data_IF_773598627926
#
_entry.id   IF_773598627926
#
_cell.length_a   1.000
_cell.length_b   1.000
_cell.length_c   1.000
_cell.angle_alpha   90.00
_cell.angle_beta   90.00
_cell.angle_gamma   90.00
#
_symmetry.space_group_name_H-M   'P 1'
#
loop_
_entity.id
_entity.type
_entity.pdbx_description
1 polymer ?
#
# COMPACT_ATOMS: atom_id res chain seq x y z
N UNK A 1 -1.09 1.01 -8.58
CA UNK A 1 -1.78 0.13 -9.07
C UNK A 1 -2.34 -1.02 -7.63
N UNK A 2 -3.15 -1.27 -7.29
CA UNK A 2 -3.27 -2.67 -6.62
C UNK A 2 -3.66 -3.50 -6.84
N UNK A 3 -2.79 -4.94 -6.51
CA UNK A 3 -3.37 -6.16 -7.09
C UNK A 3 -3.15 -7.22 -6.40
N UNK A 4 -3.40 -8.08 -5.85
CA UNK A 4 -3.79 -9.09 -5.84
C UNK A 4 -3.56 -10.59 -6.39
N UNK A 5 -3.11 -11.77 -5.38
CA UNK A 5 -3.01 -12.61 -6.34
C UNK A 5 -4.18 -13.86 -5.33
N UNK A 6 -4.91 -14.27 -6.51
CA UNK A 6 -6.46 -14.78 -5.51
C UNK A 6 -6.11 -16.38 -5.64
N UNK A 7 -6.76 -17.27 -4.58
CA UNK A 7 -6.48 -18.54 -4.58
C UNK A 7 -8.33 -19.04 -4.47
N UNK A 8 -8.56 -20.11 -5.00
CA UNK A 8 -9.98 -20.61 -5.28
C UNK A 8 -9.38 -22.12 -4.65
N UNK A 9 -10.25 -22.10 -3.65
CA UNK A 9 -10.83 -23.66 -2.72
C UNK A 9 -11.94 -24.24 -2.81
N UNK A 10 -11.87 -24.92 -4.04
CA UNK A 10 -13.61 -25.98 -3.90
C UNK A 10 -14.14 -26.95 -2.38
N UNK A 11 -15.14 -26.57 -2.07
CA UNK A 11 -15.80 -26.88 -1.07
C UNK A 11 -17.49 -27.43 -1.57
N UNK A 12 -17.42 -28.68 -0.15
CA UNK A 12 -18.97 -29.07 -0.36
C UNK A 12 -20.22 -28.44 0.29
N UNK A 13 -21.13 -27.82 0.10
CA UNK A 13 -22.05 -27.68 1.17
C UNK A 13 -22.22 -27.51 2.35
N UNK A 14 -21.77 -29.20 2.70
CA UNK A 14 -21.47 -29.45 4.49
C UNK A 14 -20.23 -29.07 4.41
N UNK A 15 -19.18 -28.66 4.06
CA UNK A 15 -17.85 -28.36 4.71
C UNK A 15 -17.97 -27.07 4.70
N UNK A 16 -18.59 -25.83 3.90
CA UNK A 16 -18.66 -24.29 3.72
C UNK A 16 -18.09 -23.73 5.00
N UNK A 17 -18.98 -24.01 6.08
CA UNK A 17 -18.94 -23.08 7.03
C UNK A 17 -17.48 -23.59 8.12
N UNK A 18 -17.27 -24.55 8.32
CA UNK A 18 -15.96 -25.06 8.63
C UNK A 18 -14.88 -24.00 7.87
N UNK A 19 -14.48 -24.83 6.65
CA UNK A 19 -13.66 -23.85 5.97
C UNK A 19 -13.62 -22.62 5.97
N UNK A 20 -14.80 -21.61 5.92
CA UNK A 20 -14.72 -20.62 6.16
C UNK A 20 -14.67 -19.84 7.02
N UNK A 21 -14.79 -20.64 8.20
CA UNK A 21 -14.49 -19.57 9.68
C UNK A 21 -12.69 -19.99 9.52
N UNK A 22 -12.35 -21.04 9.24
CA UNK A 22 -10.96 -21.25 8.84
C UNK A 22 -10.16 -20.28 8.29
N UNK A 23 -10.77 -19.91 7.43
CA UNK A 23 -10.27 -19.34 6.26
C UNK A 23 -9.93 -17.85 6.82
N UNK A 24 -11.17 -16.97 7.51
CA UNK A 24 -11.20 -15.81 8.39
C UNK A 24 -10.12 -16.05 9.71
N UNK A 25 -10.13 -17.41 9.81
CA UNK A 25 -8.70 -17.34 11.38
C UNK A 25 -7.52 -17.48 10.95
N UNK A 26 -6.96 -17.94 9.41
CA UNK A 26 -5.59 -17.98 9.17
C UNK A 26 -5.56 -16.30 7.89
N UNK A 27 -6.17 -15.61 7.70
CA UNK A 27 -6.43 -14.31 6.93
C UNK A 27 -5.21 -13.72 7.45
N UNK A 28 -4.92 -13.43 9.22
CA UNK A 28 -4.22 -12.96 9.72
C UNK A 28 -2.71 -13.83 9.48
N UNK A 29 -1.95 -14.87 10.15
CA UNK A 29 -1.05 -15.31 9.76
C UNK A 29 -0.57 -15.14 8.39
N UNK A 30 -1.51 -15.63 7.44
CA UNK A 30 -0.81 -16.27 6.26
C UNK A 30 -0.36 -14.66 5.24
N UNK A 31 -1.11 -13.50 5.63
CA UNK A 31 -1.21 -12.01 5.56
C UNK A 31 0.33 -11.40 5.76
N UNK A 32 0.41 -11.73 7.16
CA UNK A 32 1.76 -11.63 7.58
C UNK A 32 3.25 -12.26 7.02
N UNK A 33 2.88 -13.53 7.13
CA UNK A 33 3.99 -13.81 5.78
C UNK A 33 4.46 -13.59 4.28
N UNK A 34 2.76 -13.21 4.13
CA UNK A 34 2.88 -13.06 2.40
C UNK A 34 3.21 -11.16 2.34
N UNK A 35 3.27 -10.61 3.02
CA UNK A 35 3.67 -9.11 3.09
C UNK A 35 4.10 -8.23 1.83
N UNK A 36 3.58 -7.65 0.85
CA UNK A 36 4.38 -7.04 0.22
C UNK A 36 3.80 -6.06 -0.49
N UNK A 37 3.31 -5.18 0.16
CA UNK A 37 2.97 -3.69 -0.18
C UNK A 37 2.96 -2.49 0.51
N UNK A 38 4.39 -2.22 0.89
CA UNK A 38 4.33 -1.54 2.04
C UNK A 38 4.97 -0.16 2.01
N UNK A 39 4.48 0.38 0.54
CA UNK A 39 5.72 1.79 0.10
C UNK A 39 4.26 2.37 -0.88
N UNK A 40 3.78 3.52 -0.82
CA UNK A 40 2.63 3.94 -1.95
C UNK A 40 3.18 5.25 -2.31
N UNK A 41 3.11 5.84 -3.14
CA UNK A 41 3.82 6.83 -3.69
C UNK A 41 5.26 7.59 -3.03
N UNK A 42 6.07 6.39 -2.54
CA UNK A 42 7.34 6.78 -2.33
C UNK A 42 7.50 7.30 -0.38
N UNK A 43 6.06 6.68 -0.05
CA UNK A 43 6.05 7.24 1.80
C UNK A 43 5.37 6.01 2.20
N UNK A 44 6.08 5.57 3.48
CA UNK A 44 6.17 4.15 4.02
C UNK A 44 4.97 4.46 5.05
N UNK A 45 4.23 3.04 4.73
CA UNK A 45 2.94 2.96 5.11
C UNK A 45 3.01 1.65 5.62
N UNK A 46 1.66 0.70 6.09
CA UNK A 46 1.65 -0.41 6.34
C UNK A 46 2.28 -1.45 5.90
N UNK A 47 2.48 -2.49 6.48
CA UNK A 47 3.52 -3.63 5.68
C UNK A 47 2.41 -4.13 4.34
N UNK A 48 1.16 -4.23 4.85
CA UNK A 48 0.40 -4.42 3.60
C UNK A 48 -0.64 -3.14 2.96
N UNK A 49 -0.31 -2.26 2.63
CA UNK A 49 -1.26 -1.34 2.38
C UNK A 49 -2.23 -1.54 1.70
N UNK A 50 -2.46 -2.40 1.13
CA UNK A 50 -3.29 -3.20 0.17
C UNK A 50 -4.65 -3.01 0.59
N UNK A 51 -4.78 -3.18 2.08
CA UNK A 51 -6.01 -3.34 3.06
C UNK A 51 -6.26 -2.49 3.53
N UNK A 52 -5.73 -1.42 3.56
CA UNK A 52 -6.46 0.42 3.96
C UNK A 52 -6.81 0.53 2.61
N UNK A 53 -6.07 0.96 1.81
CA UNK A 53 -6.34 1.29 0.56
C UNK A 53 -7.32 1.12 -0.10
N UNK A 54 -7.48 -0.02 -0.22
CA UNK A 54 -8.22 -0.65 -1.28
C UNK A 54 -10.17 -0.71 -0.61
N UNK A 55 -10.14 -0.54 0.69
CA UNK A 55 -11.15 0.16 1.99
C UNK A 55 -11.68 1.43 1.52
N UNK A 56 -10.31 2.29 1.37
CA UNK A 56 -10.98 3.85 1.38
C UNK A 56 -11.16 4.17 -0.02
N UNK A 57 -10.82 3.71 -1.01
CA UNK A 57 -11.09 3.75 -2.54
C UNK A 57 -12.32 3.02 -3.15
N UNK A 58 -13.02 2.29 -2.36
CA UNK A 58 -14.23 1.96 -2.71
C UNK A 58 -15.31 2.45 -1.56
N UNK A 59 -15.01 3.34 -0.84
CA UNK A 59 -15.86 3.65 0.24
C UNK A 59 -16.90 4.77 -0.09
N UNK A 60 -18.54 4.00 -0.50
CA UNK A 60 -19.43 4.95 -0.87
C UNK A 60 -19.72 5.76 0.08
N UNK A 61 -19.96 5.99 1.52
CA UNK A 61 -20.30 6.06 2.50
C UNK A 61 -19.95 7.71 2.57
N UNK A 62 -21.23 8.53 2.31
CA UNK A 62 -21.42 10.13 2.88
C UNK A 62 -21.31 10.62 3.97
N UNK A 63 -20.30 11.44 4.37
CA UNK A 63 -19.84 11.73 5.84
C UNK A 63 -21.21 12.80 5.97
N UNK A 64 -22.16 12.25 6.51
CA UNK A 64 -23.42 13.62 7.09
C UNK A 64 -23.00 13.83 8.37
N UNK A 65 -23.68 14.83 8.96
CA UNK A 65 -23.82 15.10 10.60
C UNK A 65 -24.16 14.32 11.41
N UNK A 66 -25.09 13.15 11.10
CA UNK A 66 -25.75 12.15 11.72
C UNK A 66 -24.99 10.54 11.87
N UNK A 67 -24.11 10.21 12.87
CA UNK A 67 -23.60 9.01 12.86
C UNK A 67 -24.91 8.15 12.24
N UNK A 68 -24.63 7.59 11.28
CA UNK A 68 -25.61 6.36 10.24
C UNK A 68 -24.57 5.32 10.86
N UNK A 69 -24.25 4.48 11.13
CA UNK A 69 -23.27 3.56 10.58
C UNK A 69 -23.94 2.58 9.37
N UNK A 70 -22.57 3.15 8.44
CA UNK A 70 -22.63 2.40 7.11
C UNK A 70 -21.66 1.25 7.10
N UNK A 71 -21.94 -0.27 6.38
CA UNK A 71 -20.48 -1.20 6.37
C UNK A 71 -20.22 -0.49 4.90
N UNK A 72 -18.88 -0.60 4.86
CA UNK A 72 -17.93 -0.48 3.70
C UNK A 72 -17.64 -1.61 3.04
N UNK A 73 -18.10 -1.54 1.31
CA UNK A 73 -18.45 -2.92 0.63
C UNK A 73 -16.76 -3.32 0.57
N UNK A 74 -16.30 -3.03 0.94
CA UNK A 74 -14.84 -3.78 1.38
C UNK A 74 -14.37 -4.11 3.16
N UNK A 75 -15.14 -5.48 3.21
CA UNK A 75 -14.88 -6.20 4.35
C UNK A 75 -14.41 -7.46 4.50
N UNK A 76 -13.97 -7.00 6.15
CA UNK A 76 -13.57 -8.72 6.34
C UNK A 76 -14.37 -9.63 7.09
N UNK A 77 -16.07 -8.99 7.36
CA UNK A 77 -16.86 -9.99 7.96
C UNK A 77 -17.11 -9.13 9.51
N UNK A 78 -18.24 -9.44 9.73
CA UNK A 78 -18.92 -8.85 11.13
C UNK A 78 -19.08 -10.15 12.19
N UNK A 79 -18.74 -11.58 11.41
CA UNK A 79 -18.82 -12.56 13.13
C UNK A 79 -18.78 -13.91 11.74
N UNK A 80 -18.66 -14.58 13.14
CA UNK A 80 -18.66 -16.19 12.43
C UNK A 80 -19.66 -16.61 11.70
N UNK A 81 -19.67 -17.63 10.48
CA UNK A 81 -21.08 -18.37 10.32
C UNK A 81 -20.89 -19.33 10.89
N UNK A 82 -22.66 -19.65 10.84
CA UNK A 82 -22.89 -20.74 11.98
C UNK A 82 -23.70 -22.10 11.61
N UNK A 83 -24.60 -21.81 10.79
CA UNK A 83 -25.14 -22.45 9.75
C UNK A 83 -25.25 -22.89 8.32
N UNK A 84 -25.11 -21.77 8.22
CA UNK A 84 -25.10 -21.94 6.59
C UNK A 84 -24.17 -20.57 5.49
N UNK A 85 -23.76 -20.68 4.55
CA UNK A 85 -23.21 -19.41 3.21
C UNK A 85 -24.20 -18.48 3.46
N UNK A 86 -25.52 -18.91 3.34
CA UNK A 86 -26.71 -17.81 2.81
C UNK A 86 -27.07 -16.71 4.02
N UNK A 87 -26.08 -17.16 5.11
CA UNK A 87 -26.09 -15.86 6.34
C UNK A 87 -25.20 -14.80 5.81
N UNK A 88 -24.11 -15.07 4.65
CA UNK A 88 -23.47 -14.41 4.04
C UNK A 88 -24.41 -13.48 3.09
N UNK A 89 -24.76 -13.88 2.12
CA UNK A 89 -25.66 -13.45 1.01
C UNK A 89 -26.98 -12.45 1.96
N UNK A 90 -27.25 -13.16 2.65
CA UNK A 90 -28.58 -12.69 3.23
C UNK A 90 -27.56 -11.38 3.71
N UNK A 91 -26.85 -11.20 4.62
CA UNK A 91 -26.20 -10.29 5.41
C UNK A 91 -25.79 -8.48 4.34
N UNK A 92 -25.24 -9.50 3.06
CA UNK A 92 -24.90 -9.13 2.18
C UNK A 92 -26.16 -8.03 1.18
N UNK A 93 -26.94 -8.64 1.03
CA UNK A 93 -28.19 -8.05 0.26
C UNK A 93 -29.09 -7.06 1.11
N UNK A 94 -28.79 -7.22 2.36
CA UNK A 94 -29.57 -6.55 3.01
C UNK A 94 -28.39 -4.62 3.76
N UNK A 95 -27.10 -4.93 3.72
CA UNK A 95 -26.65 -4.00 3.87
C UNK A 95 -26.18 -3.00 2.34
N UNK A 96 -26.36 -3.62 1.50
CA UNK A 96 -25.51 -3.27 0.25
C UNK A 96 -26.67 -3.11 -0.73
N UNK A 97 -27.35 -2.28 -1.12
CA UNK A 97 -28.12 -2.11 -2.44
C UNK A 97 -27.15 -2.51 -3.54
N UNK A 98 -27.58 -2.77 -5.01
CA UNK A 98 -27.87 -3.61 -6.06
C UNK A 98 -27.17 -2.45 -7.07
N UNK A 99 -26.01 -2.22 -7.36
CA UNK A 99 -25.32 -0.87 -8.01
C UNK A 99 -25.63 -1.65 -9.85
N UNK A 100 -24.91 -2.44 -10.20
CA UNK A 100 -25.43 -3.45 -11.90
C UNK A 100 -26.52 -4.19 -11.89
N UNK A 101 -27.15 -4.24 -12.86
CA UNK A 101 -28.12 -4.93 -13.52
C UNK A 101 -27.84 -5.72 -14.23
N UNK A 102 -28.24 -6.93 -14.93
CA UNK A 102 -27.79 -7.76 -15.82
C UNK A 102 -29.44 -8.34 -16.27
N UNK A 103 -29.38 -8.59 -17.70
CA UNK A 103 -30.51 -9.18 -17.97
C UNK A 103 -31.04 -10.45 -17.66
N UNK A 104 -31.63 -10.64 -17.24
CA UNK A 104 -32.65 -11.66 -16.53
C UNK A 104 -33.79 -12.23 -17.83
N UNK A 105 -33.16 -13.50 -17.83
CA UNK A 105 -33.97 -14.26 -19.14
C UNK A 105 -34.72 -15.24 -18.62
N UNK A 106 -34.59 -16.07 -17.57
CA UNK A 106 -35.00 -17.22 -17.10
C UNK A 106 -35.32 -16.76 -15.75
N UNK A 107 -36.68 -17.02 -14.86
CA UNK A 107 -36.66 -17.91 -13.59
C UNK A 107 -35.91 -18.71 -12.89
N UNK A 108 -35.31 -18.51 -12.23
CA UNK A 108 -33.95 -19.17 -11.46
C UNK A 108 -35.11 -20.17 -10.48
N UNK A 109 -36.58 -20.24 -10.15
CA UNK A 109 -37.16 -21.24 -9.56
C UNK A 109 -37.84 -22.20 -10.39
N UNK A 110 -38.24 -21.35 -11.83
CA UNK A 110 -38.69 -22.44 -12.74
C UNK A 110 -37.50 -23.40 -13.03
N UNK A 111 -36.31 -23.03 -13.21
CA UNK A 111 -34.95 -23.87 -13.83
C UNK A 111 -35.17 -25.08 -12.98
N UNK A 112 -35.10 -24.78 -11.21
CA UNK A 112 -34.69 -25.97 -10.58
C UNK A 112 -35.92 -26.81 -10.40
N UNK A 113 -37.08 -26.68 -10.44
CA UNK A 113 -38.50 -27.24 -10.58
C UNK A 113 -38.75 -28.27 -11.92
N UNK A 114 -37.70 -27.34 -12.86
CA UNK A 114 -37.32 -28.47 -14.02
C UNK A 114 -36.00 -29.02 -14.21
N UNK A 115 -35.72 -28.86 -13.39
CA UNK A 115 -34.30 -30.53 -13.10
C UNK A 115 -33.19 -29.33 -13.71
N UNK A 116 -32.97 -28.03 -13.93
CA UNK A 116 -31.87 -27.38 -14.31
C UNK A 116 -31.06 -26.64 -13.31
N UNK A 117 -29.88 -26.47 -13.12
CA UNK A 117 -29.46 -25.76 -12.85
C UNK A 117 -29.22 -24.19 -12.84
N UNK A 118 -29.80 -23.27 -11.91
CA UNK A 118 -29.50 -22.08 -12.31
C UNK A 118 -28.13 -20.95 -12.31
N UNK A 119 -27.66 -20.50 -12.95
CA UNK A 119 -26.68 -19.51 -12.61
C UNK A 119 -26.69 -18.47 -11.82
N UNK A 120 -27.71 -18.10 -11.54
CA UNK A 120 -28.55 -17.12 -10.47
C UNK A 120 -27.15 -15.67 -10.57
N UNK A 121 -27.43 -15.45 -11.75
CA UNK A 121 -26.94 -14.16 -12.47
C UNK A 121 -27.01 -13.20 -11.67
N UNK A 122 -28.13 -12.59 -11.38
CA UNK A 122 -28.41 -11.45 -10.18
C UNK A 122 -27.40 -11.83 -9.14
N UNK A 123 -27.52 -12.88 -8.42
CA UNK A 123 -26.84 -13.02 -7.30
C UNK A 123 -25.10 -12.68 -7.20
N UNK A 124 -24.36 -13.22 -8.69
CA UNK A 124 -23.28 -13.08 -8.65
C UNK A 124 -22.81 -11.94 -9.26
N UNK A 125 -23.92 -10.88 -10.05
CA UNK A 125 -23.14 -9.55 -10.23
C UNK A 125 -23.39 -8.57 -9.23
N UNK A 126 -24.35 -8.83 -7.55
CA UNK A 126 -24.44 -8.17 -6.69
C UNK A 126 -23.22 -8.73 -6.30
N UNK A 127 -22.96 -10.19 -5.77
CA UNK A 127 -21.86 -10.46 -4.90
C UNK A 127 -20.40 -9.93 -6.02
N UNK A 128 -20.28 -9.68 -6.59
CA UNK A 128 -19.18 -9.15 -7.74
C UNK A 128 -19.15 -7.13 -7.26
N UNK A 129 -19.84 -7.04 -6.67
CA UNK A 129 -20.03 -5.39 -5.91
C UNK A 129 -20.09 -5.57 -4.74
N UNK A 130 -19.57 -6.68 -3.68
CA UNK A 130 -19.42 -6.67 -2.32
C UNK A 130 -18.10 -7.45 -2.05
N UNK A 131 -17.11 -6.72 -2.14
CA UNK A 131 -15.69 -6.78 -1.77
C UNK A 131 -15.21 -7.41 -0.57
N UNK A 132 -15.72 -8.86 0.27
CA UNK A 132 -15.07 -9.46 1.14
C UNK A 132 -13.72 -9.73 0.95
N UNK A 133 -12.64 -10.31 2.01
CA UNK A 133 -11.01 -10.39 1.54
C UNK A 133 -11.44 -11.95 1.82
N UNK A 134 -12.45 -13.16 2.29
CA UNK A 134 -12.88 -14.31 1.77
C UNK A 134 -13.91 -14.49 1.46
N UNK A 135 -13.78 -15.01 0.14
CA UNK A 135 -15.45 -14.32 -0.89
C UNK A 135 -15.91 -15.43 -1.02
N UNK A 136 -17.42 -15.84 -0.21
CA UNK A 136 -17.94 -16.89 -1.62
C UNK A 136 -18.35 -17.14 -2.87
N UNK A 137 -17.88 -17.88 -3.72
CA UNK A 137 -18.08 -18.13 -5.11
C UNK A 137 -19.05 -19.46 -5.39
N UNK A 138 -20.07 -18.74 -5.98
CA UNK A 138 -21.37 -19.93 -6.84
C UNK A 138 -20.67 -19.84 -8.35
N UNK A 139 -20.80 -21.18 -8.73
CA UNK A 139 -20.34 -21.40 -9.91
C UNK A 139 -20.54 -22.80 -10.23
N UNK A 140 -20.59 -23.00 -11.93
CA UNK A 140 -21.19 -23.97 -12.57
C UNK A 140 -19.94 -24.31 -13.15
N UNK A 141 -19.62 -26.08 -12.99
CA UNK A 141 -18.20 -26.52 -14.15
C UNK A 141 -18.59 -26.77 -15.47
N UNK A 142 -17.64 -27.27 -16.24
CA UNK A 142 -18.08 -27.48 -17.73
C UNK A 142 -18.75 -28.73 -18.35
N UNK A 143 -18.93 -28.90 -17.05
CA UNK A 143 -20.09 -30.70 -16.70
C UNK A 143 -21.80 -30.28 -16.58
N UNK A 144 -21.70 -29.06 -15.48
CA UNK A 144 -23.06 -28.46 -15.35
C UNK A 144 -23.45 -28.53 -14.27
N UNK A 145 -22.16 -29.19 -13.39
CA UNK A 145 -21.98 -29.35 -11.97
C UNK A 145 -21.97 -28.08 -11.08
N UNK A 146 -23.31 -27.72 -10.05
CA UNK A 146 -22.97 -26.62 -9.56
C UNK A 146 -21.46 -26.69 -8.55
N UNK A 147 -20.71 -26.04 -8.35
CA UNK A 147 -19.61 -25.82 -7.26
C UNK A 147 -19.56 -24.83 -5.98
N UNK A 148 -19.56 -24.77 -5.15
CA UNK A 148 -18.74 -23.51 -4.33
C UNK A 148 -17.59 -23.29 -3.93
N UNK A 149 -16.94 -22.09 -3.84
CA UNK A 149 -15.86 -22.17 -3.80
C UNK A 149 -15.44 -20.73 -2.51
N UNK A 150 -14.40 -21.19 -2.00
CA UNK A 150 -13.98 -19.93 -0.87
C UNK A 150 -12.46 -19.33 -1.69
N UNK A 151 -13.00 -18.23 -2.01
CA UNK A 151 -11.58 -17.06 -2.69
C UNK A 151 -11.33 -16.62 -1.61
N UNK A 152 -9.30 -16.36 -1.90
CA UNK A 152 -8.98 -15.53 -0.64
C UNK A 152 -8.16 -14.92 -1.47
N UNK A 153 -8.71 -13.49 -1.10
CA UNK A 153 -8.26 -12.06 -1.88
C UNK A 153 -7.47 -11.42 -0.94
N UNK A 154 -6.98 -11.63 -0.09
CA UNK A 154 -5.94 -11.43 1.23
C UNK A 154 -4.54 -11.60 0.51
N UNK A 155 -4.20 -12.56 0.04
CA UNK A 155 -3.08 -12.82 -0.70
C UNK A 155 -2.28 -11.23 -2.05
N UNK A 156 -1.03 -10.64 -0.99
CA UNK A 156 -0.72 -9.86 -2.58
C UNK A 156 -0.07 -10.41 -3.81
N UNK A 157 -0.03 -10.26 -4.56
CA UNK A 157 0.73 -10.58 -5.79
C UNK A 157 2.37 -9.94 -5.18
N UNK A 158 3.16 -11.16 -6.38
CA UNK A 158 4.33 -10.95 -6.45
C UNK A 158 5.04 -11.51 -4.70
N UNK A 159 6.35 -11.23 -4.44
CA UNK A 159 7.20 -10.43 -5.51
C UNK A 159 7.53 -11.24 -7.00
N UNK A 160 7.66 -12.81 -6.58
CA UNK A 160 7.77 -13.51 -7.47
C UNK A 160 6.71 -14.97 -7.63
N UNK A 161 6.59 -15.17 -9.10
CA UNK A 161 6.08 -16.31 -9.21
C UNK A 161 6.21 -17.62 -7.99
N UNK A 162 7.36 -17.99 -7.62
CA UNK A 162 7.56 -18.89 -6.60
C UNK A 162 6.89 -18.40 -5.25
N UNK A 163 6.88 -17.37 -4.77
CA UNK A 163 6.53 -16.45 -3.81
C UNK A 163 5.23 -16.74 -3.62
N UNK A 164 4.33 -16.41 -4.65
CA UNK A 164 2.99 -16.36 -5.33
C UNK A 164 2.24 -18.20 -4.78
N UNK A 165 2.96 -19.14 -5.51
CA UNK A 165 2.44 -20.55 -5.29
C UNK A 165 3.28 -20.68 -3.85
N UNK A 166 3.95 -20.09 -3.09
CA UNK A 166 4.41 -20.66 -1.88
C UNK A 166 3.41 -20.58 -0.89
N UNK A 167 2.98 -19.50 -1.03
CA UNK A 167 2.09 -18.36 -0.13
C UNK A 167 0.51 -19.31 0.12
N UNK A 168 0.26 -19.39 -1.61
CA UNK A 168 -1.05 -20.08 -2.12
C UNK A 168 -1.02 -21.88 -1.90
N UNK A 169 0.18 -22.71 -1.69
CA UNK A 169 0.32 -24.15 -1.32
C UNK A 169 0.34 -23.80 0.45
N UNK A 170 1.06 -23.22 0.95
CA UNK A 170 0.55 -22.80 2.71
C UNK A 170 -0.78 -22.13 3.01
N UNK A 171 -0.82 -21.37 2.32
CA UNK A 171 -2.79 -21.26 2.86
C UNK A 171 -3.62 -22.72 2.57
N UNK A 172 -3.46 -23.05 1.17
CA UNK A 172 -4.62 -24.61 0.79
C UNK A 172 -4.14 -25.66 2.24
N UNK A 173 -3.17 -25.72 2.36
CA UNK A 173 -1.94 -26.50 3.47
C UNK A 173 -2.63 -26.66 4.74
N UNK A 174 -2.60 -25.21 5.19
CA UNK A 174 -3.16 -25.16 6.53
C UNK A 174 -4.60 -25.37 6.29
N UNK A 175 -5.46 -25.01 5.68
CA UNK A 175 -6.87 -24.90 5.45
C UNK A 175 -7.48 -26.41 5.47
N UNK A 176 -6.50 -27.22 5.06
CA UNK A 176 -7.09 -28.67 5.05
C UNK A 176 -6.61 -29.27 5.96
N UNK A 177 -5.55 -28.74 6.60
CA UNK A 177 -5.00 -29.54 7.61
C UNK A 177 -5.56 -28.72 9.16
N UNK A 178 -5.79 -27.52 9.09
CA UNK A 178 -6.88 -27.26 10.20
C UNK A 178 -8.04 -28.02 10.43
N UNK A 179 -8.12 -28.21 9.07
CA UNK A 179 -9.97 -28.65 9.36
C UNK A 179 -9.69 -30.55 9.81
N UNK A 180 -8.88 -31.15 9.58
CA UNK A 180 -8.42 -32.01 10.08
C UNK A 180 -8.56 -31.90 11.65
N UNK A 181 -7.67 -30.93 12.12
CA UNK A 181 -7.71 -30.90 13.58
C UNK A 181 -8.59 -30.31 14.64
N UNK A 182 -9.43 -29.72 13.94
CA UNK A 182 -10.43 -29.11 14.59
C UNK A 182 -11.84 -29.01 13.93
N UNK A 183 -12.09 -29.82 14.80
CA UNK A 183 -14.05 -29.91 14.36
C UNK A 183 -14.58 -28.25 14.48
N UNK A 184 -14.77 -27.91 15.05
CA UNK A 184 -14.64 -26.27 15.11
C UNK A 184 -13.96 -25.24 15.87
N UNK A 185 -13.64 -24.29 14.64
CA UNK A 185 -12.01 -23.63 14.95
C UNK A 185 -12.90 -22.44 15.89
N UNK A 186 -14.36 -22.14 16.08
CA UNK A 186 -14.85 -21.02 16.81
C UNK A 186 -14.74 -21.22 18.23
N UNK A 187 -14.37 -22.63 18.42
CA UNK A 187 -13.73 -22.83 20.03
C UNK A 187 -12.53 -22.26 20.59
N UNK A 188 -11.91 -22.27 19.53
CA UNK A 188 -10.38 -22.12 20.16
C UNK A 188 -9.89 -20.63 19.63
N UNK A 189 -10.78 -19.41 19.10
CA UNK A 189 -10.55 -18.19 18.88
C UNK A 189 -11.88 -17.34 19.27
N UNK A 190 -12.15 -16.35 19.53
CA UNK A 190 -12.75 -15.17 19.89
C UNK A 190 -12.75 -14.66 18.21
N UNK A 191 -14.14 -14.24 17.43
CA UNK A 191 -14.34 -14.00 16.51
C UNK A 191 -13.52 -12.02 16.48
N UNK A 192 -13.40 -11.40 17.99
CA UNK A 192 -12.85 -10.65 18.03
C UNK A 192 -11.14 -10.39 17.48
N UNK A 193 -10.70 -11.58 18.65
CA UNK A 193 -9.13 -11.40 18.37
C UNK A 193 -8.45 -11.66 16.57
N UNK A 194 -9.62 -12.23 15.64
CA UNK A 194 -9.63 -12.87 14.53
C UNK A 194 -9.30 -11.42 13.87
N UNK A 195 -10.49 -10.84 13.94
CA UNK A 195 -10.70 -9.03 13.55
C UNK A 195 -9.17 -8.41 13.57
N UNK A 196 -9.05 -8.31 15.31
CA UNK A 196 -8.22 -7.70 15.48
C UNK A 196 -6.60 -8.07 14.81
N UNK A 197 -6.86 -9.45 15.05
CA UNK A 197 -4.96 -10.06 14.28
C UNK A 197 -5.35 -9.41 12.97
N UNK A 198 -6.04 -9.80 12.12
CA UNK A 198 -6.36 -9.20 10.75
C UNK A 198 -5.64 -7.56 10.99
N UNK A 199 -6.44 -6.93 11.14
CA UNK A 199 -5.83 -5.37 11.28
C UNK A 199 -4.39 -4.96 12.03
N UNK A 200 -3.68 -6.08 12.97
CA UNK A 200 -2.37 -5.96 13.08
C UNK A 200 -1.55 -6.96 12.22
N UNK A 201 -1.87 -7.59 11.07
CA UNK A 201 -1.17 -8.25 10.49
C UNK A 201 -0.87 -7.24 9.32
N UNK A 202 -1.99 -6.23 8.70
CA UNK A 202 -1.95 -5.30 7.84
C UNK A 202 -1.03 -4.69 7.79
N UNK A 203 -1.16 -4.26 9.40
CA UNK A 203 -0.35 -2.82 9.33
C UNK A 203 1.56 -3.42 9.82
N UNK A 204 1.68 -4.42 10.31
CA UNK A 204 2.88 -4.86 11.28
C UNK A 204 3.25 -6.34 10.54
N UNK A 205 2.64 -6.84 9.53
CA UNK A 205 3.45 -8.01 8.89
C UNK A 205 3.68 -9.09 9.79
N UNK A 206 4.74 -9.96 9.29
CA UNK A 206 5.80 -10.59 9.89
C UNK A 206 6.05 -10.41 11.87
N UNK A 207 6.22 -8.71 11.82
CA UNK A 207 5.98 -8.22 13.43
C UNK A 207 5.24 -8.32 14.28
N UNK A 208 4.25 -8.76 13.69
CA UNK A 208 3.22 -8.86 14.58
C UNK A 208 2.96 -9.73 15.45
N UNK A 209 2.36 -9.61 16.90
CA UNK A 209 2.19 -10.69 17.59
C UNK A 209 0.52 -10.59 17.87
N UNK A 210 0.28 -12.04 17.58
CA UNK A 210 -1.27 -12.12 17.51
C UNK A 210 -1.66 -12.88 19.04
N UNK A 211 -2.79 -12.80 19.25
CA UNK A 211 -4.01 -13.39 20.36
C UNK A 211 -4.04 -15.01 19.57
N UNK A 212 -3.69 -15.80 20.33
CA UNK A 212 -4.05 -17.14 19.38
C UNK A 212 -5.12 -17.89 20.13
N UNK A 213 -4.93 -19.16 19.96
CA UNK A 213 -6.02 -20.35 20.73
C UNK A 213 -4.96 -20.27 22.36
N UNK A 214 -6.54 -20.30 23.25
CA UNK A 214 -6.16 -19.71 24.80
C UNK A 214 -5.51 -18.69 24.65
N UNK A 215 -6.06 -17.57 24.56
CA UNK A 215 -5.80 -16.03 24.89
C UNK A 215 -4.26 -15.77 24.60
N UNK A 216 -2.95 -16.74 23.95
CA UNK A 216 -1.76 -16.46 24.25
C UNK A 216 -1.22 -15.84 23.17
N UNK A 217 -0.22 -15.06 23.33
CA UNK A 217 0.58 -14.03 22.72
C UNK A 217 1.23 -15.07 22.04
N UNK A 218 1.51 -14.71 20.57
CA UNK A 218 2.32 -15.47 19.71
C UNK A 218 2.97 -14.72 18.80
N UNK A 219 4.00 -14.79 17.93
CA UNK A 219 4.98 -14.21 17.30
C UNK A 219 4.74 -14.78 16.03
N UNK A 220 4.01 -13.82 14.68
CA UNK A 220 3.45 -14.48 13.51
C UNK A 220 4.96 -15.63 13.01
N UNK A 221 5.89 -14.95 12.70
CA UNK A 221 6.90 -16.10 12.05
C UNK A 221 7.10 -17.17 13.51
N UNK A 222 6.85 -17.11 14.35
CA UNK A 222 6.72 -18.17 15.80
C UNK A 222 5.65 -19.29 15.49
N UNK A 223 4.83 -18.73 14.89
CA UNK A 223 3.58 -19.56 14.81
C UNK A 223 3.19 -19.78 13.79
N UNK A 224 3.75 -19.52 12.52
CA UNK A 224 3.91 -20.32 11.29
C UNK A 224 4.62 -21.25 11.21
N UNK A 225 6.23 -20.76 12.15
CA UNK A 225 7.33 -22.81 12.30
C UNK A 225 6.80 -23.62 13.43
N UNK A 226 6.05 -23.11 14.01
CA UNK A 226 6.07 -24.29 15.34
C UNK A 226 4.40 -25.09 14.87
N UNK A 227 3.57 -24.65 14.35
CA UNK A 227 2.04 -24.75 14.17
C UNK A 227 2.04 -24.66 12.77
N UNK A 228 1.62 -23.50 11.91
CA UNK A 228 1.22 -23.78 10.71
C UNK A 228 1.70 -24.59 9.45
N UNK A 229 3.02 -24.29 10.00
CA UNK A 229 3.85 -25.39 8.59
C UNK A 229 3.41 -26.55 9.13
N UNK A 230 3.60 -26.91 10.08
CA UNK A 230 3.30 -28.36 10.17
C UNK A 230 1.96 -28.71 9.84
N UNK A 231 1.15 -28.17 9.90
CA UNK A 231 -0.18 -28.18 9.90
C UNK A 231 -0.28 -28.23 8.33
N UNK A 232 0.10 -27.10 7.62
CA UNK A 232 0.20 -27.23 6.22
C UNK A 232 0.83 -28.24 5.49
N UNK A 233 1.69 -28.87 6.36
CA UNK A 233 2.41 -29.49 5.42
C UNK A 233 1.74 -30.91 5.56
N UNK A 234 0.64 -31.31 6.40
CA UNK A 234 -0.14 -33.00 6.97
C UNK A 234 -1.46 -32.43 5.77
N UNK A 235 -1.80 -30.88 5.38
CA UNK A 235 -2.84 -30.86 4.55
C UNK A 235 -2.32 -31.03 3.21
N UNK A 236 -1.41 -30.83 3.12
CA UNK A 236 -1.17 -30.81 1.47
C UNK A 236 -0.59 -32.54 0.94
N UNK A 237 -0.03 -33.34 2.12
CA UNK A 237 -0.44 -34.80 2.07
C UNK A 237 -1.84 -35.22 2.24
N UNK A 238 -2.30 -34.92 3.02
CA UNK A 238 -3.80 -35.14 2.70
C UNK A 238 -4.45 -35.28 1.48
N UNK A 239 -4.20 -34.27 1.08
CA UNK A 239 -4.76 -33.83 -0.50
C UNK A 239 -3.90 -34.59 -1.79
N UNK A 240 -2.95 -35.49 -1.46
CA UNK A 240 -1.73 -35.90 -2.20
C UNK A 240 -1.09 -35.18 -2.92
N UNK A 241 -0.52 -34.29 -2.84
CA UNK A 241 0.81 -33.00 -3.24
C UNK A 241 1.55 -34.07 -2.99
N UNK A 242 2.82 -33.78 -4.23
CA UNK A 242 3.71 -34.52 -4.24
C UNK A 242 4.41 -33.98 -3.23
N UNK A 243 5.55 -34.96 -2.54
CA UNK A 243 6.45 -34.44 -1.70
C UNK A 243 7.34 -33.43 -1.85
N UNK A 244 7.85 -33.29 -2.72
CA UNK A 244 9.06 -32.85 -3.43
C UNK A 244 8.46 -31.39 -4.14
N UNK A 245 7.08 -30.66 -4.22
CA UNK A 245 6.04 -29.97 -4.16
C UNK A 245 6.02 -29.13 -2.74
N UNK A 246 5.97 -29.80 -2.00
CA UNK A 246 5.36 -29.73 -0.60
C UNK A 246 7.00 -29.39 0.02
N UNK A 247 7.62 -29.87 0.24
CA UNK A 247 8.95 -29.18 0.62
C UNK A 247 9.63 -28.25 0.03
N UNK A 248 9.74 -28.12 -1.41
CA UNK A 248 9.80 -26.34 -1.91
C UNK A 248 9.38 -25.58 -1.52
N UNK A 249 8.15 -25.58 -1.27
CA UNK A 249 7.24 -24.43 -1.33
C UNK A 249 6.94 -23.82 0.20
N UNK A 250 6.52 -25.35 0.61
CA UNK A 250 6.42 -25.00 2.35
C UNK A 250 8.14 -24.64 3.07
N UNK A 251 9.31 -25.02 1.99
CA UNK A 251 10.47 -24.85 2.41
C UNK A 251 10.89 -22.88 2.40
N UNK A 252 10.24 -22.71 1.11
CA UNK A 252 10.20 -20.85 1.14
C UNK A 252 9.65 -20.25 2.09
N UNK A 253 8.34 -20.77 2.59
CA UNK A 253 7.54 -19.85 3.91
C UNK A 253 8.72 -20.11 4.85
N UNK A 254 9.04 -21.36 5.28
CA UNK A 254 9.72 -22.28 6.43
C UNK A 254 11.03 -20.91 6.27
N UNK A 255 12.10 -20.71 5.14
CA UNK A 255 13.18 -20.19 5.17
C UNK A 255 12.75 -18.97 5.75
N UNK A 256 11.61 -17.81 5.09
CA UNK A 256 11.07 -16.93 5.31
C UNK A 256 10.63 -16.30 6.01
N UNK A 257 10.36 -17.00 7.26
CA UNK A 257 10.21 -16.91 8.77
C UNK A 257 11.53 -17.05 9.60
N UNK A 258 11.93 -17.94 9.03
CA UNK A 258 13.63 -18.27 9.81
C UNK A 258 14.24 -16.91 9.57
N UNK A 259 14.19 -16.51 8.49
CA UNK A 259 15.08 -15.55 7.79
C UNK A 259 14.62 -13.96 8.49
N UNK A 260 13.05 -13.94 9.06
CA UNK A 260 12.40 -13.29 9.85
C UNK A 260 12.27 -11.19 8.37
N UNK A 261 12.15 -12.21 7.03
CA UNK A 261 12.19 -11.44 5.65
C UNK A 261 11.22 -11.75 4.57
N UNK A 262 10.17 -10.83 5.03
CA UNK A 262 9.36 -10.81 3.52
C UNK A 262 8.83 -10.02 2.76
N UNK A 263 8.56 -10.12 1.49
CA UNK A 263 8.49 -8.62 0.51
C UNK A 263 8.46 -7.51 0.53
N UNK A 264 7.23 -6.71 2.33
CA UNK A 264 7.10 -5.57 2.65
C UNK A 264 8.66 -5.37 3.52
N UNK A 265 8.96 -6.20 3.81
CA UNK A 265 10.66 -5.88 5.39
C UNK A 265 11.68 -5.58 4.19
N UNK A 266 11.93 -6.45 3.24
CA UNK A 266 12.74 -6.49 2.47
C UNK A 266 12.58 -4.73 1.60
N UNK A 267 11.24 -4.21 1.02
CA UNK A 267 10.98 -3.08 0.17
C UNK A 267 11.72 -2.46 1.33
N UNK A 268 11.10 -2.11 2.42
CA UNK A 268 11.03 -1.15 3.74
C UNK A 268 12.86 -1.06 3.83
N UNK A 269 13.31 -2.00 4.15
CA UNK A 269 14.67 -2.11 4.66
C UNK A 269 15.41 -1.41 3.40
N UNK A 270 15.55 -1.67 2.16
CA UNK A 270 15.84 -1.58 0.63
C UNK A 270 15.75 -0.22 0.56
N UNK A 271 14.24 0.50 1.46
CA UNK A 271 13.82 2.22 0.89
C UNK A 271 14.55 2.61 2.21
N UNK A 272 14.83 2.11 2.65
CA UNK A 272 15.38 3.47 4.03
C UNK A 272 17.06 3.35 3.57
N UNK A 273 17.42 2.25 3.16
CA UNK A 273 19.14 1.97 2.69
C UNK A 273 19.42 3.22 1.49
N UNK A 274 18.45 2.74 0.98
CA UNK A 274 18.59 4.18 -0.45
C UNK A 274 18.09 5.38 -0.16
N UNK A 275 17.17 5.98 0.86
CA UNK A 275 16.47 7.42 1.27
C UNK A 275 17.67 7.99 1.44
N UNK A 276 18.60 7.34 2.07
CA UNK A 276 20.27 7.99 2.86
C UNK A 276 20.82 8.49 1.60
N UNK A 277 21.24 8.00 0.97
CA UNK A 277 22.00 8.02 -0.25
C UNK A 277 21.04 8.89 -1.54
N UNK A 278 19.67 8.92 -2.04
CA UNK A 278 19.18 9.31 -2.83
C UNK A 278 17.85 10.04 -2.40
N UNK A 279 17.54 10.82 -3.72
CA UNK A 279 16.13 11.35 -3.66
C UNK A 279 15.22 10.37 -3.06
N UNK A 280 13.74 10.91 -3.01
CA UNK A 280 12.39 10.12 -2.82
C UNK A 280 12.47 9.38 -4.05
N UNK A 281 12.26 9.88 -4.95
CA UNK A 281 11.58 10.03 -6.09
C UNK A 281 12.94 8.88 -6.99
N UNK A 282 14.01 9.21 -7.16
CA UNK A 282 15.23 8.07 -7.52
C UNK A 282 15.25 6.40 -6.62
N UNK A 283 15.26 6.50 -5.01
CA UNK A 283 15.20 5.91 -4.50
C UNK A 283 13.71 4.85 -5.01
N UNK A 284 12.87 5.37 -5.16
CA UNK A 284 11.87 4.28 -5.83
C UNK A 284 12.10 3.71 -6.91
N UNK A 285 12.34 4.64 -7.87
CA UNK A 285 13.59 4.46 -9.42
C UNK A 285 13.90 2.76 -8.95
N UNK A 286 15.21 3.22 -8.23
CA UNK A 286 16.27 2.24 -8.03
C UNK A 286 15.20 0.91 -7.25
N UNK A 287 14.83 0.92 -6.27
CA UNK A 287 13.65 -0.03 -5.51
C UNK A 287 13.09 -0.85 -7.05
N UNK A 288 12.51 0.19 -7.50
CA UNK A 288 11.64 -1.30 -8.77
C UNK A 288 12.06 -1.59 -9.74
N UNK A 289 13.51 -0.82 -10.03
CA UNK A 289 14.27 -1.62 -11.03
C UNK A 289 15.25 -2.95 -10.24
N UNK A 290 15.59 -2.78 -9.38
CA UNK A 290 16.14 -3.96 -8.64
C UNK A 290 14.98 -5.30 -7.95
N UNK A 291 13.46 -4.58 -8.37
CA UNK A 291 12.82 -5.74 -8.07
C UNK A 291 12.33 -6.06 -9.42
N UNK A 292 11.98 -5.89 -10.27
CA UNK A 292 11.88 -6.50 -11.53
C UNK A 292 13.66 -7.52 -12.14
N UNK A 293 14.24 -6.76 -11.70
CA UNK A 293 15.76 -7.85 -12.24
C UNK A 293 15.54 -8.91 -11.43
N UNK A 294 14.99 -8.71 -9.59
CA UNK A 294 15.41 -10.09 -9.12
C UNK A 294 14.04 -11.04 -9.25
N UNK A 295 12.71 -10.69 -9.62
CA UNK A 295 11.61 -11.02 -10.27
C UNK A 295 12.06 -12.41 -11.60
N UNK A 296 13.14 -11.43 -12.56
CA UNK A 296 13.16 -12.24 -13.41
C UNK A 296 14.28 -13.52 -13.07
N UNK A 297 14.92 -13.60 -12.13
CA UNK A 297 15.82 -14.52 -11.56
C UNK A 297 15.08 -15.74 -10.97
N UNK A 298 13.62 -15.19 -10.77
CA UNK A 298 12.78 -16.14 -9.89
C UNK A 298 13.13 -16.90 -8.48
N UNK A 299 14.13 -15.73 -8.27
CA UNK A 299 14.88 -16.32 -6.38
C UNK A 299 13.37 -16.02 -5.80
N UNK A 300 12.91 -16.50 -4.43
CA UNK A 300 12.56 -16.07 -3.24
C UNK A 300 13.25 -14.96 -3.01
N UNK A 301 11.82 -13.77 -2.25
CA UNK A 301 12.16 -12.57 -1.92
C UNK A 301 13.06 -12.69 -0.79
N UNK A 302 12.56 -13.41 0.32
CA UNK A 302 13.71 -13.34 1.22
C UNK A 302 15.23 -14.06 1.09
N UNK A 303 15.88 -14.69 0.18
CA UNK A 303 16.91 -14.17 -0.64
C UNK A 303 17.57 -13.34 -1.20
N UNK A 304 16.63 -12.51 -1.69
CA UNK A 304 17.31 -11.30 -2.21
C UNK A 304 18.37 -10.19 -1.78
N UNK A 305 19.54 -10.09 -2.59
CA UNK A 305 19.91 -8.66 -1.82
C UNK A 305 19.75 -7.84 -2.13
N UNK A 306 20.25 -6.39 -1.22
CA UNK A 306 19.81 -5.44 -0.89
C UNK A 306 20.51 -4.35 -2.28
N UNK A 307 19.55 -3.46 -2.68
CA UNK A 307 19.65 -2.56 -3.72
C UNK A 307 20.70 -1.50 -3.85
N UNK A 308 21.35 -1.63 -4.96
CA UNK A 308 22.57 -0.27 -5.08
C UNK A 308 21.88 0.37 -6.35
N UNK A 309 22.68 1.48 -6.15
CA UNK A 309 22.23 2.89 -7.69
C UNK A 309 22.62 2.48 -8.44
N UNK A 310 23.56 1.26 -8.63
CA UNK A 310 24.10 0.84 -9.99
C UNK A 310 22.83 -0.30 -10.44
N UNK A 311 21.97 -0.45 -9.59
CA UNK A 311 20.15 -1.43 -10.13
C UNK A 311 19.38 -0.84 -11.37
N UNK A 312 19.67 0.78 -11.08
CA UNK A 312 19.27 1.70 -12.24
C UNK A 312 20.26 2.12 -13.18
N UNK A 313 19.81 1.35 -14.52
CA UNK A 313 20.99 1.72 -15.36
C UNK A 313 21.11 3.04 -16.01
N UNK A 314 19.53 3.52 -16.26
CA UNK A 314 19.28 5.08 -16.96
C UNK A 314 18.37 5.25 -15.91
N UNK A 315 18.67 6.66 -15.59
CA UNK A 315 18.05 8.02 -15.10
C UNK A 315 17.91 8.93 -15.39
N UNK A 316 16.58 8.73 -15.91
CA UNK A 316 16.11 9.82 -16.81
C UNK A 316 14.70 10.75 -16.16
N UNK A 317 15.90 12.00 -15.37
CA UNK A 317 15.53 12.93 -15.22
C UNK A 317 14.49 14.00 -15.47
N UNK A 318 15.00 14.17 -16.85
CA UNK A 318 14.69 15.12 -18.12
C UNK A 318 12.89 15.03 -18.04
N UNK A 319 12.56 13.80 -17.85
CA UNK A 319 11.46 13.76 -18.19
C UNK A 319 10.25 13.88 -16.92
N UNK A 320 10.97 14.13 -15.65
CA UNK A 320 9.92 13.68 -14.46
C UNK A 320 9.30 14.98 -14.26
N UNK A 321 8.20 14.87 -14.08
CA UNK A 321 7.01 15.90 -13.66
C UNK A 321 7.31 16.64 -12.10
N UNK A 322 7.18 17.68 -12.39
CA UNK A 322 7.08 18.55 -10.71
C UNK A 322 6.95 17.90 -9.87
N UNK A 323 5.34 17.78 -9.86
CA UNK A 323 4.59 16.10 -8.68
C UNK A 323 5.52 15.39 -8.49
N UNK A 324 6.43 14.67 -9.12
CA UNK A 324 7.40 13.27 -8.55
C UNK A 324 8.31 13.94 -8.06
N UNK A 325 8.39 15.06 -8.07
CA UNK A 325 10.05 15.62 -7.66
C UNK A 325 9.95 16.28 -6.39
N UNK A 326 8.56 17.48 -6.47
CA UNK A 326 8.80 18.39 -5.11
C UNK A 326 8.65 18.00 -4.01
N UNK A 327 9.19 19.05 -3.13
CA UNK A 327 8.47 18.64 -1.53
C UNK A 327 7.38 19.07 -1.58
N UNK A 328 6.51 18.04 -0.68
CA UNK A 328 4.63 18.36 0.01
C UNK A 328 4.90 18.44 1.11
N UNK A 329 5.83 18.04 1.83
CA UNK A 329 5.99 18.70 3.88
C UNK A 329 6.61 19.95 3.36
N UNK A 330 5.89 20.76 3.51
CA UNK A 330 5.60 22.19 3.48
C UNK A 330 5.28 23.10 4.52
N UNK A 331 6.30 24.29 5.00
CA UNK A 331 6.65 24.93 5.92
C UNK A 331 5.76 26.57 5.40
N UNK A 332 4.96 26.51 5.59
CA UNK A 332 4.02 27.79 5.57
C UNK A 332 4.25 28.72 6.71
N UNK A 333 3.63 30.25 6.29
CA UNK A 333 3.44 31.10 7.40
C UNK A 333 2.41 32.04 7.05
N UNK A 334 1.71 32.73 7.83
CA UNK A 334 0.14 33.69 7.54
C UNK A 334 1.09 35.00 7.02
N UNK A 335 0.42 35.79 6.62
CA UNK A 335 0.62 37.10 6.13
C UNK A 335 0.80 37.81 7.57
N UNK A 336 -0.18 37.79 8.56
CA UNK A 336 0.05 38.28 9.70
C UNK A 336 1.64 37.95 11.03
N UNK A 337 2.05 36.45 10.23
CA UNK A 337 3.18 36.23 11.42
C UNK A 337 4.49 37.35 11.68
N UNK A 338 4.50 37.14 12.31
CA UNK A 338 5.74 37.78 13.38
C UNK A 338 7.22 37.99 12.13
N UNK A 339 7.59 38.74 11.91
CA UNK A 339 9.60 38.28 10.79
C UNK A 339 10.13 37.58 11.67
N UNK A 340 10.20 38.07 13.33
CA UNK A 340 11.15 37.72 14.12
C UNK A 340 11.01 36.15 14.44
N UNK A 341 9.50 35.69 14.60
CA UNK A 341 9.53 34.09 14.50
C UNK A 341 9.52 33.46 13.62
N UNK A 342 9.15 33.84 12.41
CA UNK A 342 9.75 33.56 10.93
C UNK A 342 11.07 33.20 10.50
N UNK A 343 11.79 33.95 11.18
CA UNK A 343 13.45 34.21 10.74
C UNK A 343 13.94 32.82 12.17
N UNK A 344 13.60 32.77 13.17
CA UNK A 344 14.09 31.68 13.56
C UNK A 344 13.48 30.55 13.03
N UNK A 345 12.91 30.03 12.96
CA UNK A 345 11.74 29.30 11.85
C UNK A 345 12.71 28.53 10.60
N UNK A 346 12.97 29.60 9.90
CA UNK A 346 13.96 29.36 8.57
C UNK A 346 15.00 28.87 9.48
N UNK A 347 15.66 29.74 10.26
CA UNK A 347 17.06 29.02 10.74
C UNK A 347 17.23 27.64 11.11
N UNK A 348 16.32 27.33 11.99
CA UNK A 348 16.28 25.72 12.67
C UNK A 348 16.11 25.11 11.85
N UNK A 349 14.88 25.15 11.08
CA UNK A 349 14.54 24.19 9.92
C UNK A 349 15.62 24.30 8.71
N UNK A 350 16.48 24.95 8.60
CA UNK A 350 17.65 25.58 7.82
C UNK A 350 16.83 25.62 6.30
N UNK A 351 15.43 25.94 6.04
CA UNK A 351 15.26 26.36 4.88
C UNK A 351 15.42 28.05 4.72
N UNK A 352 15.33 28.18 3.18
CA UNK A 352 15.57 29.32 2.29
C UNK A 352 14.44 30.31 1.90
N UNK A 353 13.32 29.39 1.93
CA UNK A 353 11.87 29.97 1.59
C UNK A 353 10.84 29.87 2.55
N UNK A 354 9.58 30.08 2.27
CA UNK A 354 8.77 29.91 2.71
C UNK A 354 7.06 30.37 2.12
N UNK A 355 6.62 29.46 1.47
CA UNK A 355 5.72 30.22 0.94
C UNK A 355 4.47 30.64 2.02
N UNK A 356 3.93 31.85 1.49
CA UNK A 356 3.02 32.43 2.07
C UNK A 356 1.17 32.17 1.61
N UNK A 357 0.47 32.05 2.70
CA UNK A 357 -0.46 31.11 2.37
C UNK A 357 -1.91 31.68 3.38
N UNK A 358 -3.07 31.87 2.47
CA UNK A 358 -4.05 32.22 3.72
C UNK A 358 -5.10 31.22 4.32
N UNK A 359 -5.73 31.65 5.38
CA UNK A 359 -6.23 30.76 5.81
C UNK A 359 -7.79 29.79 4.87
N UNK A 360 -7.11 29.84 3.51
CA UNK A 360 -7.96 28.90 2.95
C UNK A 360 -6.91 27.80 2.01
N UNK A 361 -5.86 28.24 2.30
CA UNK A 361 -4.68 27.44 1.66
C UNK A 361 -4.17 28.06 0.45
N UNK A 362 -4.34 29.14 0.26
CA UNK A 362 -3.95 29.46 -1.10
C UNK A 362 -2.78 30.31 -1.22
N UNK A 363 -1.68 30.43 -2.14
CA UNK A 363 -0.72 30.59 -2.11
C UNK A 363 -1.11 32.71 -2.15
N UNK A 364 -0.31 33.16 -1.29
CA UNK A 364 -0.68 34.64 -1.44
C UNK A 364 0.68 35.43 -1.64
N UNK A 365 2.02 35.03 -1.21
CA UNK A 365 3.46 35.29 -0.83
C UNK A 365 4.41 34.37 -0.63
N UNK A 366 5.79 34.90 -1.09
CA UNK A 366 6.80 33.98 -1.03
C UNK A 366 7.56 34.69 0.02
N UNK A 367 8.21 34.30 1.18
CA UNK A 367 9.58 35.04 1.46
C UNK A 367 10.81 34.36 1.95
N UNK A 368 11.66 34.89 1.65
CA UNK A 368 12.81 34.58 1.43
C UNK A 368 13.73 34.58 2.26
N UNK A 369 15.12 33.88 2.69
CA UNK A 369 15.96 34.76 3.79
C UNK A 369 16.67 35.63 3.17
N UNK A 370 16.70 36.14 2.28
CA UNK A 370 16.75 37.47 1.34
C UNK A 370 16.53 38.67 1.96
N UNK A 371 14.45 38.30 2.03
CA UNK A 371 13.77 39.20 2.54
C UNK A 371 13.97 39.61 3.60
N UNK A 372 14.22 38.22 4.73
CA UNK A 372 14.68 38.92 6.29
C UNK A 372 16.05 39.12 6.57
N UNK A 373 17.09 38.94 5.69
CA UNK A 373 18.17 40.02 5.35
C UNK A 373 18.28 41.61 5.39
N UNK A 374 17.65 41.75 4.82
CA UNK A 374 17.29 43.03 3.96
C UNK A 374 16.37 44.07 5.18
N UNK A 375 15.38 42.95 5.56
CA UNK A 375 14.69 43.91 6.46
C UNK A 375 15.82 44.01 7.80
N UNK A 376 16.26 43.46 8.16
CA UNK A 376 17.54 43.31 9.47
C UNK A 376 18.68 44.21 8.86
N UNK A 377 19.05 44.88 7.75
CA UNK A 377 20.28 46.00 7.56
C UNK A 377 18.99 47.36 6.85
N UNK A 378 17.89 47.30 6.91
CA UNK A 378 17.53 48.43 6.39
C UNK A 378 16.50 48.80 7.26
N UNK A 379 16.28 50.40 7.66
CA UNK A 379 15.95 51.14 8.72
C UNK A 379 14.40 50.15 9.94
N UNK A 380 14.37 48.76 9.08
CA UNK A 380 13.41 48.46 9.64
C UNK A 380 11.59 49.54 9.83
N UNK A 381 11.12 50.27 9.12
CA UNK A 381 9.96 51.22 8.85
C UNK A 381 9.96 51.47 7.64
N UNK A 382 8.20 51.39 7.94
CA UNK A 382 7.80 51.90 5.70
C UNK A 382 8.31 53.10 5.78
N UNK A 383 7.63 53.63 4.34
CA UNK A 383 7.87 55.06 4.15
C UNK A 383 7.28 56.43 4.87
N UNK A 384 6.79 55.79 6.31
CA UNK A 384 5.70 56.89 6.75
C UNK A 384 6.11 56.76 8.46
N UNK A 385 7.26 55.89 8.20
CA UNK A 385 7.84 55.92 9.73
C UNK A 385 7.26 54.51 10.75
N UNK A 386 6.71 53.99 10.22
CA UNK A 386 5.80 52.53 10.95
C UNK A 386 6.83 51.71 10.81
N UNK A 387 7.07 50.72 12.37
CA UNK A 387 8.15 49.85 12.17
C UNK A 387 7.11 48.50 11.16
N UNK A 388 8.09 47.90 10.71
CA UNK A 388 7.97 46.68 9.94
C UNK A 388 7.97 45.40 10.78
N UNK A 389 7.16 44.81 11.43
CA UNK A 389 6.65 43.83 11.95
C UNK A 389 6.41 42.34 11.59
N UNK A 390 5.35 42.42 10.23
CA UNK A 390 4.86 41.49 9.76
C UNK A 390 5.22 40.73 7.98
N UNK A 391 5.08 39.51 8.64
CA UNK A 391 5.42 39.34 6.99
C UNK A 391 4.58 39.50 5.89
N UNK A 392 3.56 40.39 6.11
CA UNK A 392 3.11 40.79 4.86
C UNK A 392 3.53 42.07 4.49
N UNK A 393 4.87 42.64 5.03
CA UNK A 393 5.03 43.99 4.88
C UNK A 393 6.60 43.84 3.51
N UNK A 394 7.27 42.67 4.05
CA UNK A 394 8.62 41.88 3.29
C UNK A 394 8.39 40.86 2.34
N UNK A 395 7.10 40.30 2.37
CA UNK A 395 7.14 39.26 1.20
C UNK A 395 6.45 39.49 -0.12
N UNK A 396 7.49 38.89 -0.83
CA UNK A 396 7.40 38.99 -2.65
C UNK A 396 5.70 38.80 -2.97
N UNK A 397 4.84 39.12 -3.15
CA UNK A 397 3.62 39.40 -3.48
C UNK A 397 3.45 38.69 -4.86
N UNK A 398 2.22 37.70 -5.07
CA UNK A 398 2.53 37.03 -6.28
C UNK A 398 3.04 36.64 -6.67
N UNK A 399 3.98 35.14 -6.32
CA UNK A 399 4.64 34.85 -6.35
C UNK A 399 4.64 34.31 -7.81
N UNK A 400 5.80 33.78 -8.70
CA UNK A 400 6.49 32.92 -9.26
C UNK A 400 6.00 31.54 -9.20
N UNK A 401 4.76 30.64 -10.10
CA UNK A 401 4.42 29.13 -9.35
C UNK A 401 4.60 28.76 -10.84
N UNK A 402 4.48 27.20 -10.38
CA UNK A 402 4.58 26.60 -11.32
C UNK A 402 3.65 25.13 -11.31
N UNK A 403 2.92 24.45 -11.96
CA UNK A 403 2.47 23.24 -12.26
C UNK A 403 2.77 22.18 -11.90
N UNK A 404 1.75 21.15 -10.92
CA UNK A 404 2.31 20.05 -10.92
C UNK A 404 2.88 19.44 -12.05
N UNK A 405 1.97 19.27 -13.08
CA UNK A 405 2.12 18.45 -14.04
C UNK A 405 3.10 18.80 -15.61
N UNK A 406 3.97 20.02 -14.68
CA UNK A 406 5.26 20.69 -15.65
C UNK A 406 6.31 19.89 -15.35
N UNK A 407 7.26 19.77 -16.37
CA UNK A 407 8.47 19.19 -16.30
C UNK A 407 9.65 19.76 -15.28
N UNK A 408 10.72 18.80 -15.37
CA UNK A 408 11.64 19.51 -14.15
C UNK A 408 12.07 20.52 -15.06
N UNK A 409 12.86 20.26 -16.28
CA UNK A 409 13.42 21.37 -17.38
C UNK A 409 12.67 22.81 -17.99
N UNK A 410 11.47 22.50 -17.61
CA UNK A 410 10.39 23.64 -17.68
C UNK A 410 10.32 24.14 -16.00
N UNK A 411 10.33 23.80 -15.27
CA UNK A 411 11.29 24.03 -13.71
C UNK A 411 11.92 25.32 -13.58
N UNK A 412 13.28 24.20 -13.79
CA UNK A 412 14.82 25.35 -14.46
C UNK A 412 14.45 26.07 -15.44
N UNK A 413 14.23 26.18 -16.41
CA UNK A 413 14.12 26.97 -17.45
C UNK A 413 13.24 27.88 -16.99
N UNK A 414 12.80 28.37 -16.38
CA UNK A 414 11.47 29.36 -15.46
C UNK A 414 12.70 29.70 -14.27
N UNK A 415 13.14 29.06 -13.48
CA UNK A 415 13.44 29.89 -12.10
C UNK A 415 14.72 30.60 -13.25
N UNK A 416 15.28 29.83 -13.78
CA UNK A 416 16.73 31.08 -14.37
C UNK A 416 16.20 31.93 -15.10
N UNK A 417 14.76 32.38 -15.80
CA UNK A 417 14.46 33.36 -16.98
C UNK A 417 13.90 34.08 -15.87
N UNK A 418 13.60 34.18 -14.96
CA UNK A 418 13.38 35.21 -13.67
C UNK A 418 13.85 35.10 -12.51
N UNK A 419 15.08 34.36 -12.85
CA UNK A 419 16.41 34.65 -11.33
C UNK A 419 16.14 33.97 -10.12
N UNK A 420 15.24 33.28 -10.09
CA UNK A 420 14.68 32.89 -8.84
C UNK A 420 15.06 31.52 -8.14
N UNK A 421 14.99 31.20 -6.64
CA UNK A 421 15.82 30.47 -6.00
C UNK A 421 14.83 28.88 -5.67
N UNK A 422 13.67 29.18 -5.85
CA UNK A 422 12.26 28.53 -5.81
C UNK A 422 11.28 28.65 -6.71
N UNK A 423 10.47 27.49 -6.95
CA UNK A 423 8.68 27.52 -7.22
C UNK A 423 8.24 26.82 -6.51
N UNK A 424 7.00 27.82 -5.88
CA UNK A 424 5.73 27.39 -5.04
C UNK A 424 5.11 26.79 -6.56
N UNK A 425 4.88 25.24 -6.14
CA UNK A 425 4.08 24.19 -7.18
C UNK A 425 2.29 24.51 -6.69
N UNK A 426 1.23 24.94 -7.48
CA UNK A 426 0.35 25.29 -7.65
C UNK A 426 -0.97 24.41 -8.44
N UNK A 427 -1.71 23.81 -7.22
CA UNK A 427 -2.96 23.25 -8.84
C UNK A 427 -4.25 23.81 -8.04
N UNK A 428 -5.23 24.07 -8.77
CA UNK A 428 -6.18 24.31 -8.78
C UNK A 428 -6.45 26.01 -7.55
N UNK A 429 -5.59 26.69 -7.47
CA UNK A 429 -5.05 27.98 -6.68
C UNK A 429 -4.81 27.40 -5.66
N UNK A 430 -4.53 25.79 -4.85
CA UNK A 430 -3.78 25.45 -3.53
C UNK A 430 -1.98 25.36 -3.24
N UNK A 431 -1.85 25.65 -2.88
CA UNK A 431 -0.17 25.29 -2.74
C UNK A 431 -0.42 24.07 -2.55
N UNK A 432 0.60 23.19 -2.97
CA UNK A 432 0.61 21.90 -2.87
C UNK A 432 2.08 20.92 -2.92
N UNK A 433 2.89 22.10 -3.11
CA UNK A 433 4.10 22.01 -2.82
C UNK A 433 5.38 22.62 -3.00
N UNK A 434 6.39 22.75 -3.45
CA UNK A 434 7.87 23.50 -3.58
C UNK A 434 8.97 22.96 -3.87
N UNK A 435 9.39 23.44 -5.37
CA UNK A 435 10.94 22.62 -6.12
C UNK A 435 12.18 24.11 -5.61
N UNK A 436 12.95 23.50 -5.24
CA UNK A 436 14.10 24.92 -4.83
C UNK A 436 15.61 24.51 -5.77
N UNK A 437 16.65 25.55 -5.74
CA UNK A 437 17.82 24.93 -6.67
C UNK A 437 18.22 24.32 -6.03
N UNK A 438 18.32 23.82 -4.77
CA UNK A 438 19.12 22.64 -3.64
C UNK A 438 18.66 21.48 -4.28
N UNK A 439 17.43 20.91 -4.86
CA UNK A 439 17.10 20.12 -5.21
C UNK A 439 17.39 19.55 -6.39
N UNK A 440 17.92 20.60 -7.63
CA UNK A 440 18.37 20.10 -8.86
C UNK A 440 20.28 19.85 -8.78
N UNK A 441 20.97 20.93 -7.67
CA UNK A 441 22.23 21.07 -7.63
C UNK A 441 22.20 19.38 -7.12
N UNK A 442 21.04 18.88 -6.38
CA UNK A 442 21.26 17.05 -5.79
C UNK A 442 21.02 16.46 -7.07
N UNK A 443 20.22 16.61 -8.17
CA UNK A 443 20.13 15.78 -8.96
C UNK A 443 21.72 15.98 -9.63
N UNK A 444 21.62 17.11 -10.13
CA UNK A 444 23.10 17.56 -11.22
C UNK A 444 24.48 16.33 -10.78
N UNK A 445 24.78 16.87 -9.30
CA UNK A 445 25.79 16.27 -8.67
C UNK A 445 25.72 14.40 -8.81
N UNK A 446 24.84 14.14 -8.99
CA UNK A 446 24.43 12.56 -9.13
C UNK A 446 24.61 12.61 -10.62
N UNK A 447 24.14 13.04 -11.52
CA UNK A 447 24.29 12.78 -12.61
C UNK A 447 25.56 12.39 -13.18
N UNK A 448 26.29 13.54 -12.55
CA UNK A 448 27.84 13.80 -13.12
C UNK A 448 28.41 12.33 -12.22
N UNK A 449 28.39 12.22 -11.47
CA UNK A 449 28.83 10.87 -10.61
C UNK A 449 28.55 9.41 -11.53
N UNK A 450 27.30 9.50 -11.64
CA UNK A 450 27.17 8.71 -12.60
C UNK A 450 27.66 8.61 -14.08
N UNK A 451 27.80 9.61 -14.93
CA UNK A 451 28.98 9.85 -15.62
C UNK A 451 30.18 9.84 -15.74
N UNK A 452 30.83 9.88 -14.99
CA UNK A 452 32.05 9.43 -14.19
C UNK A 452 32.24 8.37 -14.01
N UNK A 453 31.60 7.32 -13.47
CA UNK A 453 31.05 6.21 -13.10
C UNK A 453 31.14 5.49 -14.25
N UNK A 454 30.52 5.67 -15.31
CA UNK A 454 30.56 5.36 -16.81
C UNK A 454 31.99 5.41 -17.40
N UNK A 455 32.25 6.48 -17.48
CA UNK A 455 33.48 6.56 -18.00
C UNK A 455 35.11 5.77 -17.45
N UNK A 456 35.14 4.97 -16.51
CA UNK A 456 35.96 3.98 -15.88
C UNK A 456 36.06 2.64 -16.15
N UNK A 457 35.17 1.71 -17.01
CA UNK A 457 35.21 0.26 -17.35
C UNK A 457 36.01 -0.14 -18.36
N UNK A 458 37.03 0.44 -17.79
CA UNK A 458 38.58 -0.01 -19.22
C UNK A 458 39.86 -0.43 -18.51
N UNK A 459 39.94 0.37 -17.03
CA UNK A 459 41.51 0.45 -16.60
C UNK A 459 41.98 -0.56 -15.62
N UNK A 460 41.24 -1.96 -15.20
CA UNK A 460 41.46 -2.70 -14.53
C UNK A 460 41.21 -4.48 -14.90
N UNK A 461 41.76 -4.36 -16.14
CA UNK A 461 42.02 -6.09 -16.72
C UNK A 461 43.02 -5.86 -17.75
N UNK A 462 44.37 -5.73 -16.91
CA UNK A 462 45.70 -6.30 -17.91
C UNK A 462 46.69 -7.18 -16.35
#
# INVERSE_FOLDING_TARGET
CNTSFQVHLQVTPSTFVPYYNIAQTLAAPVMAIAANSPIVFGKRLWHESRIALFQQALDVRTTHYHLRERSPRVSFGTGWLNKSLLEIYEEDIARFRVLLSTDLDHDSMEMIRNGKVPKLKALQVHNSTVYRWNRPCYGISNNGMPHLRIENRVLPAGPTIVDEIANAAFWVGAMTGMYLHYQDIREQISWEDVRDNFGKAAKFSIDTNFTWFGDRKINACELVLKELLPIAREGLKHRKVHQDDIDKYLGIIEARAKAHMNGARWQLRAFTKLKKEVSRDEAVSVLTACILKQQDEGKPVHTWTMPTLEDLKEYRADSLLVEEFMETDLFTVQEDDLIDMVSHIMDWRRIRHMPVENTKGQLIGILSSRNIMRYYRDQRVDAMGQPLTTVSQIMVRKPITIHPKATISEAMKKMRQHQIGCLPVVADDELIGIITEMDFVRISARLIERLDARQLPDLKKK
#
